data_IF_037585063818
#
_entry.id   IF_037585063818
#
_cell.length_a   1.000
_cell.length_b   1.000
_cell.length_c   1.000
_cell.angle_alpha   90.00
_cell.angle_beta   90.00
_cell.angle_gamma   90.00
#
_symmetry.space_group_name_H-M   'P 1'
#
loop_
_entity.id
_entity.type
_entity.pdbx_description
1 polymer ?
#
# COMPACT_ATOMS: atom_id res chain seq x y z
N UNK A 1 56.56 -11.81 21.73
CA UNK A 1 55.98 -10.58 21.35
C UNK A 1 56.49 -10.24 19.94
N UNK A 2 55.57 -10.27 18.99
CA UNK A 2 55.84 -9.88 17.35
C UNK A 2 56.19 -8.46 17.26
N UNK A 3 57.48 -7.63 17.42
CA UNK A 3 58.08 -6.35 17.17
C UNK A 3 57.23 -6.14 16.03
N UNK A 4 56.47 -5.71 15.79
CA UNK A 4 55.92 -4.56 15.19
C UNK A 4 57.17 -3.89 14.56
N UNK A 5 57.46 -3.36 13.69
CA UNK A 5 58.67 -2.16 12.86
C UNK A 5 57.64 -1.23 12.54
N UNK A 6 57.44 0.18 13.71
CA UNK A 6 56.64 0.77 13.02
C UNK A 6 56.90 1.46 12.16
N UNK A 7 57.40 1.13 11.02
CA UNK A 7 57.67 2.13 9.89
C UNK A 7 56.49 2.88 9.37
N UNK A 8 56.30 4.22 9.79
CA UNK A 8 54.75 5.39 9.33
C UNK A 8 53.89 4.62 8.31
N UNK A 9 54.68 4.05 7.07
CA UNK A 9 53.96 3.85 5.95
C UNK A 9 52.80 2.74 5.96
N UNK A 10 53.12 1.63 6.66
CA UNK A 10 52.54 0.55 6.94
C UNK A 10 51.17 0.87 7.89
N UNK A 11 51.23 1.81 9.37
CA UNK A 11 50.07 2.40 9.52
C UNK A 11 49.38 2.71 8.97
N UNK A 12 49.53 4.06 7.78
CA UNK A 12 49.20 4.55 6.61
C UNK A 12 47.99 3.78 6.33
N UNK A 13 48.82 2.37 5.36
CA UNK A 13 48.12 1.39 4.50
C UNK A 13 47.33 1.07 5.86
N UNK A 14 47.23 0.42 6.62
CA UNK A 14 46.47 0.19 7.86
C UNK A 14 45.29 0.66 8.27
N UNK A 15 45.40 1.75 8.01
CA UNK A 15 44.18 3.09 8.27
C UNK A 15 43.23 3.13 7.08
N UNK A 16 43.84 3.14 6.00
CA UNK A 16 43.05 3.34 4.61
C UNK A 16 42.64 1.82 4.28
N UNK A 17 42.95 0.71 4.49
CA UNK A 17 42.32 -0.56 4.72
C UNK A 17 41.15 -0.33 4.94
N UNK A 18 41.31 -0.16 7.11
CA UNK A 18 39.97 -0.30 8.05
C UNK A 18 38.80 0.84 7.36
N UNK A 19 39.21 2.27 6.87
CA UNK A 19 38.48 3.40 6.28
C UNK A 19 37.86 2.83 5.17
N UNK A 20 38.47 1.90 4.02
CA UNK A 20 38.06 1.39 3.22
C UNK A 20 36.76 0.21 3.32
N UNK A 21 37.03 -0.82 4.22
CA UNK A 21 35.91 -1.74 4.66
C UNK A 21 35.09 -1.30 5.47
N UNK A 22 35.63 -0.16 6.18
CA UNK A 22 34.28 1.17 7.47
C UNK A 22 33.31 1.59 6.08
N UNK A 23 33.63 2.15 4.95
CA UNK A 23 33.11 2.85 4.02
C UNK A 23 31.61 1.88 3.49
N UNK A 24 32.48 1.12 2.98
CA UNK A 24 31.36 -0.54 2.37
C UNK A 24 30.22 -0.99 3.37
N UNK A 25 30.72 -1.17 4.27
CA UNK A 25 29.93 -1.65 5.52
C UNK A 25 29.10 -0.38 5.34
N UNK A 26 29.80 0.64 5.91
CA UNK A 26 28.74 1.83 5.86
C UNK A 26 27.51 2.27 5.07
N UNK A 27 28.14 2.25 3.76
CA UNK A 27 26.96 2.16 2.71
C UNK A 27 26.44 1.12 2.71
N UNK A 28 26.56 -0.20 2.81
CA UNK A 28 25.63 -1.25 2.85
C UNK A 28 24.60 -0.89 4.12
N UNK A 29 25.42 -0.17 4.97
CA UNK A 29 24.32 0.07 6.82
C UNK A 29 23.19 1.10 6.17
N UNK A 30 23.62 2.00 5.16
CA UNK A 30 22.68 2.77 4.81
C UNK A 30 21.28 2.71 4.02
N UNK A 31 21.79 1.48 2.64
CA UNK A 31 20.73 0.59 2.09
C UNK A 31 19.80 -0.21 2.71
N UNK A 32 20.39 -0.75 3.41
CA UNK A 32 19.46 -1.42 4.67
C UNK A 32 18.35 -0.65 5.02
N UNK A 33 18.57 0.06 5.36
CA UNK A 33 17.73 1.37 6.32
C UNK A 33 17.20 2.04 5.03
N UNK A 34 17.62 2.22 3.97
CA UNK A 34 16.48 3.19 2.95
C UNK A 34 15.62 2.10 2.71
N UNK A 35 16.08 0.55 2.60
CA UNK A 35 15.09 -0.28 1.77
C UNK A 35 14.00 -0.89 3.41
N UNK A 36 14.28 -1.01 4.40
CA UNK A 36 13.34 -0.50 5.85
C UNK A 36 12.50 0.27 5.48
N UNK A 37 12.87 1.38 5.57
CA UNK A 37 11.50 2.35 5.31
C UNK A 37 11.24 2.08 4.32
N UNK A 38 11.14 1.59 2.84
CA UNK A 38 10.17 1.29 2.14
C UNK A 38 9.25 0.53 2.18
N UNK A 39 9.73 -0.77 3.10
CA UNK A 39 9.37 -1.74 3.43
C UNK A 39 8.00 -1.73 4.54
N UNK A 40 8.57 -0.53 5.66
CA UNK A 40 7.29 0.11 6.32
C UNK A 40 6.31 0.68 5.61
N UNK A 41 7.05 1.54 4.72
CA UNK A 41 5.75 2.69 3.83
C UNK A 41 4.96 1.65 3.13
N UNK A 42 5.29 0.40 2.57
CA UNK A 42 4.34 -1.03 1.91
C UNK A 42 3.61 -0.96 2.82
N UNK A 43 4.22 -1.45 3.78
CA UNK A 43 3.31 -2.04 4.87
C UNK A 43 2.09 -1.66 5.61
N UNK A 44 2.30 0.14 5.72
CA UNK A 44 1.73 1.05 6.35
C UNK A 44 0.79 1.41 5.17
N UNK A 45 0.94 1.43 3.92
CA UNK A 45 -0.16 1.55 2.41
C UNK A 45 -1.18 0.28 2.51
N UNK A 46 -0.47 -1.05 2.53
CA UNK A 46 -1.39 -1.76 2.69
C UNK A 46 -2.25 -1.94 3.80
N UNK A 47 -1.87 -1.88 4.60
CA UNK A 47 -2.83 -1.83 5.91
C UNK A 47 -3.84 -1.01 6.21
N UNK A 48 -3.33 0.55 5.84
CA UNK A 48 -4.65 1.95 4.96
C UNK A 48 -5.73 0.94 4.54
N UNK A 49 -5.19 0.89 2.76
CA UNK A 49 -6.50 0.03 1.82
C UNK A 49 -6.55 -1.28 2.33
N UNK A 50 -6.76 -2.26 3.51
CA UNK A 50 -7.40 -3.04 3.61
C UNK A 50 -8.05 -2.80 4.57
N UNK A 51 -7.97 -1.85 5.53
CA UNK A 51 -9.42 -0.91 6.85
C UNK A 51 -10.02 -0.74 6.00
N UNK A 52 -9.63 0.50 4.98
CA UNK A 52 -10.65 0.89 4.50
C UNK A 52 -11.50 0.31 3.88
N UNK A 53 -11.42 -0.83 2.48
CA UNK A 53 -12.05 -2.21 1.90
C UNK A 53 -12.92 -2.63 3.09
N UNK A 54 -12.15 -3.31 4.14
CA UNK A 54 -13.26 -3.53 5.63
C UNK A 54 -14.42 -2.70 5.88
N UNK A 55 -13.91 -1.20 6.04
CA UNK A 55 -15.04 0.18 6.55
C UNK A 55 -15.50 -0.18 5.10
N UNK A 56 -15.73 -0.22 3.84
CA UNK A 56 -16.60 0.23 2.63
C UNK A 56 -17.21 -1.08 2.64
N UNK A 57 -16.75 -2.86 2.93
CA UNK A 57 -17.61 -3.89 2.88
C UNK A 57 -18.90 -3.78 3.92
N UNK A 58 -18.42 -3.17 4.99
CA UNK A 58 -19.02 -3.07 6.08
C UNK A 58 -20.33 -2.31 6.21
N UNK A 59 -19.94 -0.70 5.35
CA UNK A 59 -20.89 0.03 5.03
C UNK A 59 -21.85 -0.49 4.12
N UNK A 60 -21.65 -1.27 3.33
CA UNK A 60 -22.34 -2.27 1.77
C UNK A 60 -23.08 -2.63 2.77
N UNK A 61 -22.90 -3.90 3.46
CA UNK A 61 -23.62 -4.95 4.06
C UNK A 61 -24.76 -3.93 5.20
N UNK A 62 -24.46 -3.08 5.62
CA UNK A 62 -25.37 -2.72 6.87
C UNK A 62 -26.22 -1.22 6.33
N UNK A 63 -25.72 -0.66 5.07
CA UNK A 63 -26.45 0.60 4.74
C UNK A 63 -27.00 0.29 3.23
N UNK A 64 -26.34 -0.36 2.04
CA UNK A 64 -26.85 -0.27 1.17
C UNK A 64 -28.18 -1.44 0.57
N UNK A 65 -28.73 -0.96 -0.28
CA UNK A 65 -29.78 -1.61 -0.77
C UNK A 65 -29.06 -2.48 -2.32
N UNK A 66 -30.07 -3.39 -2.76
CA UNK A 66 -29.59 -3.87 -3.95
C UNK A 66 -29.90 -2.76 -4.87
N UNK A 67 -30.28 -2.10 -4.85
CA UNK A 67 -30.35 -0.87 -5.93
C UNK A 67 -29.33 -0.59 -5.82
N UNK A 68 -28.86 0.35 -4.60
CA UNK A 68 -27.71 0.71 -4.13
C UNK A 68 -26.52 0.70 -4.90
N UNK A 69 -25.99 -1.02 -4.60
CA UNK A 69 -25.23 -1.86 -5.26
C UNK A 69 -24.96 -1.86 -6.70
N UNK A 70 -26.36 -1.88 -7.54
CA UNK A 70 -26.45 -2.00 -9.28
C UNK A 70 -26.02 -0.49 -9.59
N UNK A 71 -26.38 0.71 -8.53
CA UNK A 71 -25.77 1.91 -8.70
C UNK A 71 -24.32 2.11 -9.01
N UNK A 72 -23.75 1.13 -8.06
CA UNK A 72 -22.45 1.49 -7.66
C UNK A 72 -21.78 0.69 -8.84
N UNK A 73 -22.14 -0.17 -9.49
CA UNK A 73 -21.45 -1.23 -10.46
C UNK A 73 -22.43 -0.14 -11.81
N UNK A 74 -23.13 0.48 -12.06
CA UNK A 74 -23.10 0.79 -13.01
C UNK A 74 -22.30 2.43 -13.24
N UNK A 75 -21.93 2.91 -12.14
CA UNK A 75 -20.97 4.13 -11.96
C UNK A 75 -19.54 3.31 -12.76
N UNK A 76 -18.89 2.23 -12.18
CA UNK A 76 -17.81 1.46 -12.85
C UNK A 76 -16.89 2.05 -11.51
N UNK A 77 -15.62 3.11 -12.37
CA UNK A 77 -15.01 3.57 -11.97
C UNK A 77 -15.38 4.68 -10.67
N UNK A 78 -15.42 4.48 -9.43
CA UNK A 78 -15.50 5.34 -7.88
C UNK A 78 -13.78 5.40 -7.74
N UNK A 79 -13.73 7.05 -7.58
CA UNK A 79 -12.16 7.28 -7.36
C UNK A 79 -12.07 7.88 -5.89
N UNK A 80 -11.36 7.30 -5.54
CA UNK A 80 -10.97 8.01 -3.77
C UNK A 80 -9.56 8.67 -3.67
N UNK A 81 -9.80 9.78 -2.80
CA UNK A 81 -8.30 10.34 -2.49
C UNK A 81 -7.41 10.06 -1.52
N UNK A 82 -6.85 9.49 -1.87
CA UNK A 82 -5.34 9.17 -0.55
C UNK A 82 -5.30 9.49 0.64
N UNK A 83 -5.67 11.09 0.47
CA UNK A 83 -6.12 11.82 1.88
C UNK A 83 -6.95 10.93 2.75
N UNK A 84 -8.24 10.76 2.14
CA UNK A 84 -9.38 10.30 2.46
C UNK A 84 -9.60 9.14 3.12
N UNK A 85 -8.89 7.79 2.34
CA UNK A 85 -8.25 6.98 2.70
C UNK A 85 -7.49 6.48 4.25
N UNK A 86 -6.65 7.98 4.39
CA UNK A 86 -5.83 7.72 5.31
C UNK A 86 -6.09 8.32 6.66
N UNK A 87 -7.50 9.27 6.57
CA UNK A 87 -8.13 9.47 7.65
C UNK A 87 -8.73 8.47 8.08
N UNK A 88 -8.49 8.19 9.13
CA UNK A 88 -9.20 6.92 10.18
C UNK A 88 -10.82 7.53 10.77
N UNK A 89 -10.82 8.75 10.17
CA UNK A 89 -12.38 9.13 10.82
C UNK A 89 -13.17 8.88 9.62
N UNK A 90 -13.14 8.77 8.39
CA UNK A 90 -14.21 8.57 7.29
C UNK A 90 -14.73 7.39 6.98
N UNK A 91 -16.32 7.16 7.37
CA UNK A 91 -17.16 6.86 7.21
C UNK A 91 -17.39 6.53 5.36
N UNK A 92 -17.08 5.62 4.89
CA UNK A 92 -16.94 5.74 3.42
C UNK A 92 -17.87 5.54 2.50
N UNK A 93 -18.92 6.65 2.53
CA UNK A 93 -20.19 6.59 1.48
C UNK A 93 -19.85 6.91 -0.04
N UNK A 94 -20.00 5.85 -0.19
CA UNK A 94 -19.45 5.68 -2.15
C UNK A 94 -20.49 5.95 -3.18
N UNK A 95 -21.76 6.21 -1.89
CA UNK A 95 -22.83 7.16 -3.05
C UNK A 95 -22.63 8.23 -3.50
N UNK A 96 -22.19 9.18 -2.74
CA UNK A 96 -21.62 10.47 -2.99
C UNK A 96 -20.22 11.06 -3.37
N UNK A 97 -19.36 9.57 -3.92
CA UNK A 97 -18.10 9.53 -4.31
C UNK A 97 -18.44 9.42 -6.29
N UNK A 98 -17.85 10.28 -6.37
CA UNK A 98 -17.51 10.93 -8.36
C UNK A 98 -16.81 9.66 -9.19
N UNK A 99 -17.48 9.91 -9.81
CA UNK A 99 -16.39 8.85 -11.13
C UNK A 99 -15.21 9.16 -11.92
N UNK A 100 -14.09 9.03 -12.08
CA UNK A 100 -12.80 9.50 -12.98
C UNK A 100 -12.80 9.13 -14.51
N UNK A 101 -11.83 10.09 -15.10
CA UNK A 101 -11.26 9.41 -15.86
C UNK A 101 -10.24 8.29 -15.60
N UNK A 102 -9.64 7.49 -16.87
CA UNK A 102 -9.12 6.05 -16.98
C UNK A 102 -7.61 6.20 -15.99
N UNK A 103 -7.43 7.06 -15.78
CA UNK A 103 -6.00 7.08 -14.93
C UNK A 103 -5.69 7.41 -13.74
N UNK A 104 -6.37 7.88 -12.70
CA UNK A 104 -6.40 8.37 -11.48
C UNK A 104 -6.59 7.09 -10.55
N UNK A 105 -5.31 6.71 -9.85
CA UNK A 105 -5.61 6.19 -8.40
C UNK A 105 -5.46 6.93 -7.43
N UNK A 106 -6.28 6.30 -6.10
CA UNK A 106 -7.04 4.88 -5.99
C UNK A 106 -8.20 5.19 -6.45
N UNK A 107 -8.51 3.63 -6.99
CA UNK A 107 -9.99 3.60 -7.26
C UNK A 107 -10.79 2.28 -7.14
N UNK A 108 -12.40 2.49 -6.38
CA UNK A 108 -13.12 1.01 -6.46
C UNK A 108 -13.93 0.62 -7.90
N UNK A 109 -13.92 -0.42 -7.89
CA UNK A 109 -14.78 -0.94 -9.18
C UNK A 109 -15.79 -2.25 -8.02
N UNK A 110 -16.92 -1.95 -8.05
CA UNK A 110 -18.18 -3.01 -7.45
C UNK A 110 -18.66 -4.02 -8.68
N UNK A 111 -18.83 -5.03 -8.27
CA UNK A 111 -19.74 -6.02 -9.15
C UNK A 111 -20.08 -6.89 -8.03
N UNK A 112 -21.39 -7.29 -8.85
CA UNK A 112 -22.57 -7.86 -7.89
C UNK A 112 -22.75 -9.56 -8.74
N UNK A 113 -22.79 -10.03 -8.29
CA UNK A 113 -23.92 -11.63 -9.04
C UNK A 113 -24.62 -12.18 -7.60
N UNK A 114 -26.00 -12.83 -8.75
CA UNK A 114 -26.83 -13.32 -7.90
C UNK A 114 -26.43 -14.73 -8.23
N UNK A 115 -26.48 -15.48 -7.33
CA UNK A 115 -26.09 -17.01 -7.31
C UNK A 115 -26.93 -17.46 -6.05
N UNK A 116 -27.99 -18.19 -6.21
CA UNK A 116 -28.60 -19.37 -5.49
C UNK A 116 -29.87 -18.15 -4.73
N UNK A 117 -29.78 -17.14 -4.48
CA UNK A 117 -30.84 -15.95 -4.33
C UNK A 117 -30.21 -15.02 -3.00
N UNK A 118 -28.88 -15.27 -2.86
CA UNK A 118 -27.98 -14.38 -2.21
C UNK A 118 -27.15 -13.52 -3.16
N UNK A 119 -26.77 -11.84 -2.92
CA UNK A 119 -25.91 -11.48 -3.81
C UNK A 119 -24.77 -11.13 -3.14
N UNK A 120 -23.93 -11.41 -3.99
CA UNK A 120 -22.44 -11.95 -3.96
C UNK A 120 -21.69 -10.42 -4.34
N UNK A 121 -21.50 -10.10 -3.95
CA UNK A 121 -20.78 -8.73 -3.90
C UNK A 121 -19.06 -8.27 -3.67
N UNK A 122 -18.70 -8.14 -5.06
CA UNK A 122 -16.76 -8.27 -5.23
C UNK A 122 -16.58 -6.98 -5.42
N UNK A 123 -15.61 -6.10 -4.41
CA UNK A 123 -15.16 -5.00 -4.68
C UNK A 123 -13.82 -5.17 -5.08
N UNK A 124 -13.33 -4.21 -5.79
CA UNK A 124 -11.71 -4.37 -6.35
C UNK A 124 -11.53 -2.72 -5.94
N UNK A 125 -10.27 -2.72 -5.40
CA UNK A 125 -9.55 -1.37 -4.92
C UNK A 125 -8.36 -1.64 -5.79
N UNK A 126 -8.01 -0.72 -6.43
CA UNK A 126 -6.70 -0.78 -7.56
C UNK A 126 -6.41 1.03 -7.12
N UNK A 127 -4.87 0.58 -6.45
CA UNK A 127 -3.74 1.42 -5.94
C UNK A 127 -2.59 1.26 -6.69
N UNK A 128 -1.63 2.11 -6.97
CA UNK A 128 0.02 2.50 -6.68
C UNK A 128 0.42 2.69 -5.69
N UNK A 129 1.32 1.69 -5.02
CA UNK A 129 1.96 1.57 -4.18
C UNK A 129 3.74 1.54 -4.93
N UNK A 130 4.12 2.48 -3.67
CA UNK A 130 5.97 2.47 -4.82
C UNK A 130 5.97 2.46 -6.20
N UNK A 131 5.03 3.00 -6.99
CA UNK A 131 5.04 2.72 -8.31
C UNK A 131 4.43 1.85 -8.80
N UNK A 132 4.46 0.69 -7.92
CA UNK A 132 3.68 -0.76 -8.81
C UNK A 132 2.44 -0.78 -8.54
N UNK A 133 1.35 -1.01 -9.58
CA UNK A 133 -0.33 -1.21 -9.27
C UNK A 133 0.10 -2.38 -8.64
N UNK A 134 -1.18 -2.29 -7.51
CA UNK A 134 -1.90 -3.12 -6.76
C UNK A 134 -3.30 -3.21 -7.07
N UNK A 135 -3.71 -4.28 -6.47
CA UNK A 135 -4.98 -4.50 -6.63
C UNK A 135 -5.69 -5.46 -5.35
N UNK A 136 -6.55 -4.60 -4.85
CA UNK A 136 -7.16 -5.50 -3.40
C UNK A 136 -8.59 -6.12 -3.91
N UNK A 137 -9.13 -7.29 -3.45
CA UNK A 137 -10.15 -7.94 -4.01
C UNK A 137 -10.80 -8.03 -2.42
N UNK A 138 -11.98 -7.62 -2.20
CA UNK A 138 -13.08 -8.30 -1.01
C UNK A 138 -13.74 -8.84 -1.87
N UNK A 139 -14.37 -10.39 -1.28
CA UNK A 139 -15.71 -10.87 -1.94
C UNK A 139 -16.20 -11.22 -0.84
N UNK A 140 -18.06 -10.54 -0.76
CA UNK A 140 -18.74 -10.95 0.51
C UNK A 140 -20.12 -11.06 0.02
N UNK A 141 -20.87 -12.20 0.97
CA UNK A 141 -22.21 -12.23 0.67
C UNK A 141 -22.96 -11.12 1.43
N UNK A 142 -24.18 -10.48 1.18
CA UNK A 142 -25.38 -9.58 1.37
C UNK A 142 -26.73 -10.45 1.94
#
# INVERSE_FOLDING_TARGET
MLKLRSKKGFALVEVMCAFSIFSILFLFAIDLKVDELKMKKFNDEVMNYTYYLDAVKNEIIFNYNNSDIEGLKQKGKICLSKSDIQSNNYTPDLKNIGTCNLNSYPYIIVNDSNVGGRTNVNLKLYTKILGKEKTFVCTFVK
#
